data_IF_652850081761
#
_entry.id   IF_652850081761
#
_cell.length_a   1.000
_cell.length_b   1.000
_cell.length_c   1.000
_cell.angle_alpha   90.00
_cell.angle_beta   90.00
_cell.angle_gamma   90.00
#
_symmetry.space_group_name_H-M   'P 1'
#
loop_
_entity.id
_entity.type
_entity.pdbx_description
1 polymer ?
#
# COMPACT_ATOMS: atom_id res chain seq x y z
N UNK A 1 -2.80 33.47 -25.09
CA UNK A 1 -3.72 34.40 -25.08
C UNK A 1 -4.35 34.95 -26.63
N UNK A 2 -3.61 34.09 -27.35
CA UNK A 2 -4.36 34.31 -29.11
C UNK A 2 -5.38 33.76 -30.09
N UNK A 3 -5.61 32.67 -29.15
CA UNK A 3 -6.97 31.55 -29.54
C UNK A 3 -8.40 32.86 -29.09
N UNK A 4 -8.08 32.94 -28.20
CA UNK A 4 -9.45 33.60 -27.09
C UNK A 4 -9.63 35.49 -28.02
N UNK A 5 -8.95 35.92 -28.33
CA UNK A 5 -8.88 36.37 -29.33
C UNK A 5 -9.51 36.53 -30.99
N UNK A 6 -9.00 35.34 -31.34
CA UNK A 6 -9.31 35.62 -32.81
C UNK A 6 -10.75 34.89 -32.74
N UNK A 7 -11.41 34.10 -32.16
CA UNK A 7 -12.29 33.22 -31.82
C UNK A 7 -13.77 34.50 -31.51
N UNK A 8 -13.01 35.89 -30.45
CA UNK A 8 -14.07 36.86 -30.37
C UNK A 8 -13.93 38.13 -31.86
N UNK A 9 -13.10 37.93 -32.28
CA UNK A 9 -12.62 38.94 -33.51
C UNK A 9 -13.43 38.18 -34.97
N UNK A 10 -13.60 36.65 -34.91
CA UNK A 10 -13.95 35.92 -36.19
C UNK A 10 -15.08 35.93 -36.48
N UNK A 11 -15.71 35.49 -37.50
CA UNK A 11 -17.17 35.53 -38.04
C UNK A 11 -17.79 34.03 -37.78
N UNK A 12 -19.09 34.06 -37.47
CA UNK A 12 -19.48 32.81 -37.14
C UNK A 12 -19.25 31.59 -37.92
N UNK A 13 -18.79 31.81 -39.16
CA UNK A 13 -18.09 30.76 -39.71
C UNK A 13 -17.22 30.35 -39.83
N UNK A 14 -16.39 31.40 -39.65
CA UNK A 14 -14.59 31.32 -39.27
C UNK A 14 -14.46 30.39 -38.15
N UNK A 15 -15.16 30.37 -36.96
CA UNK A 15 -15.17 29.97 -35.69
C UNK A 15 -14.78 28.78 -36.02
N UNK A 16 -15.36 28.16 -36.59
CA UNK A 16 -14.70 26.31 -36.50
C UNK A 16 -13.94 26.10 -36.94
N UNK A 17 -13.17 26.75 -38.29
CA UNK A 17 -11.80 26.82 -38.65
C UNK A 17 -10.90 26.97 -37.91
N UNK A 18 -11.15 28.44 -37.19
CA UNK A 18 -10.18 28.65 -36.06
C UNK A 18 -9.95 27.70 -34.92
N UNK A 19 -10.87 27.04 -34.62
CA UNK A 19 -10.75 26.37 -33.52
C UNK A 19 -10.46 24.62 -34.23
N UNK A 20 -10.55 24.43 -35.40
CA UNK A 20 -10.13 23.19 -35.98
C UNK A 20 -8.33 23.34 -36.50
N UNK A 21 -7.90 24.51 -36.12
CA UNK A 21 -6.44 24.82 -36.50
C UNK A 21 -5.87 25.63 -35.09
N UNK A 22 -6.24 25.40 -33.93
CA UNK A 22 -5.50 25.71 -33.10
C UNK A 22 -4.38 24.69 -32.05
N UNK A 23 -3.33 25.35 -32.04
CA UNK A 23 -2.44 24.19 -31.43
C UNK A 23 -2.87 23.74 -30.30
N UNK A 24 -3.09 22.60 -30.16
CA UNK A 24 -3.24 21.66 -28.86
C UNK A 24 -2.01 21.68 -28.31
N UNK A 25 -1.93 22.27 -27.14
CA UNK A 25 -0.46 22.15 -26.25
C UNK A 25 -0.03 20.82 -25.97
N UNK A 26 -0.39 19.95 -26.23
CA UNK A 26 -0.15 18.28 -26.06
C UNK A 26 0.32 18.02 -27.27
N UNK A 27 0.91 16.28 -27.17
CA UNK A 27 0.88 15.62 -28.21
C UNK A 27 -0.13 14.96 -28.38
N UNK A 28 -0.10 14.17 -29.50
CA UNK A 28 -1.30 13.27 -29.99
C UNK A 28 -1.19 12.01 -28.86
N UNK A 29 0.19 11.71 -28.96
CA UNK A 29 0.36 10.12 -27.98
C UNK A 29 0.20 10.80 -26.54
N UNK A 30 0.41 11.70 -26.06
CA UNK A 30 0.08 11.91 -24.90
C UNK A 30 -1.36 12.14 -24.11
N UNK A 31 -2.45 12.63 -25.36
CA UNK A 31 -3.89 12.61 -25.09
C UNK A 31 -4.25 10.94 -25.45
N UNK A 32 -3.43 10.33 -25.98
CA UNK A 32 -3.85 8.92 -26.37
C UNK A 32 -3.67 7.82 -25.06
N UNK A 33 -2.16 7.97 -24.33
CA UNK A 33 -2.25 7.86 -22.84
C UNK A 33 -2.87 8.03 -22.26
N UNK A 34 -3.15 9.56 -21.92
CA UNK A 34 -4.48 10.12 -20.82
C UNK A 34 -5.88 9.03 -21.10
N UNK A 35 -6.24 9.43 -21.88
CA UNK A 35 -7.54 8.62 -22.89
C UNK A 35 -7.40 6.79 -22.39
N UNK A 36 -6.26 6.51 -22.63
CA UNK A 36 -6.03 4.58 -22.29
C UNK A 36 -6.15 4.38 -20.99
N UNK A 37 -5.13 5.36 -19.99
CA UNK A 37 -5.57 5.30 -18.55
C UNK A 37 -6.43 5.74 -17.78
N UNK A 38 -7.92 6.48 -18.50
CA UNK A 38 -8.95 7.09 -17.81
C UNK A 38 -9.99 5.86 -17.34
N UNK A 39 -9.83 4.54 -17.72
CA UNK A 39 -10.74 3.72 -17.80
C UNK A 39 -9.76 2.76 -16.48
N UNK A 40 -8.79 2.48 -16.68
CA UNK A 40 -8.16 1.71 -15.79
C UNK A 40 -8.32 2.66 -14.08
N UNK A 41 -8.18 4.19 -14.20
CA UNK A 41 -7.98 4.45 -13.10
C UNK A 41 -9.31 4.89 -12.83
N UNK A 42 -10.31 5.13 -13.11
CA UNK A 42 -11.38 5.06 -12.90
C UNK A 42 -11.90 3.88 -12.16
N UNK A 43 -12.16 2.54 -12.57
CA UNK A 43 -11.98 0.90 -11.95
C UNK A 43 -11.05 1.05 -10.67
N UNK A 44 -9.73 1.59 -10.72
CA UNK A 44 -8.91 1.76 -9.20
C UNK A 44 -9.68 2.52 -8.61
N UNK A 45 -10.30 3.60 -8.47
CA UNK A 45 -11.15 4.27 -7.53
C UNK A 45 -12.51 3.75 -7.19
N UNK A 46 -12.78 3.28 -8.08
CA UNK A 46 -14.00 2.10 -7.57
C UNK A 46 -13.85 1.04 -6.84
N UNK A 47 -13.33 0.33 -7.29
CA UNK A 47 -12.14 -1.30 -6.45
C UNK A 47 -11.84 -0.81 -5.21
N UNK A 48 -11.38 0.34 -4.68
CA UNK A 48 -10.80 0.19 -3.72
C UNK A 48 -11.11 0.05 -2.45
N UNK A 49 -12.65 -0.38 -2.37
CA UNK A 49 -12.80 -0.65 -1.16
C UNK A 49 -12.84 0.94 0.44
N UNK A 50 -14.07 1.79 0.08
CA UNK A 50 -13.12 2.74 0.48
C UNK A 50 -13.38 2.43 2.65
N UNK A 51 -14.80 1.01 2.50
CA UNK A 51 -15.35 1.04 4.01
C UNK A 51 -13.66 -0.12 4.59
N UNK A 52 -13.07 -0.16 4.02
CA UNK A 52 -12.26 -0.68 5.01
C UNK A 52 -11.21 0.49 5.42
N UNK A 53 -10.78 0.98 4.60
CA UNK A 53 -9.89 2.65 5.22
C UNK A 53 -10.63 3.13 6.47
N UNK A 54 -11.87 3.46 6.06
CA UNK A 54 -13.48 4.00 7.22
C UNK A 54 -12.81 2.82 8.42
N UNK A 55 -12.77 2.04 8.14
CA UNK A 55 -12.67 1.05 9.19
C UNK A 55 -11.56 0.85 9.81
N UNK A 56 -10.59 1.11 9.52
CA UNK A 56 -8.64 1.11 10.22
C UNK A 56 -8.99 2.81 10.66
N UNK A 57 -9.68 4.03 9.83
CA UNK A 57 -9.46 5.14 10.77
C UNK A 57 -10.11 5.39 12.40
N UNK A 58 -11.46 3.97 12.33
CA UNK A 58 -12.03 4.19 13.42
C UNK A 58 -11.10 3.40 14.83
N UNK A 59 -9.98 2.77 14.14
CA UNK A 59 -9.01 2.00 15.49
C UNK A 59 -9.07 3.09 16.52
N UNK A 60 -8.27 2.86 17.73
CA UNK A 60 -8.59 3.87 19.19
C UNK A 60 -6.75 2.86 19.69
N UNK A 61 -6.62 1.76 18.89
CA UNK A 61 -5.59 1.29 19.99
C UNK A 61 -4.36 1.03 19.66
N UNK A 62 -3.54 0.86 19.73
CA UNK A 62 -1.78 0.67 19.36
C UNK A 62 -1.75 0.94 17.79
N UNK A 63 -2.59 0.46 16.73
CA UNK A 63 -2.63 -0.09 15.42
C UNK A 63 -3.27 1.80 14.84
N UNK A 64 -3.37 2.54 15.66
CA UNK A 64 -4.07 3.93 14.99
C UNK A 64 -3.00 4.74 13.93
N UNK A 65 -1.87 4.43 14.90
CA UNK A 65 -0.71 5.12 13.98
C UNK A 65 -0.40 4.50 12.75
N UNK A 66 -0.36 3.19 12.59
CA UNK A 66 -0.28 2.63 11.34
C UNK A 66 -1.75 2.68 10.60
N UNK A 67 -2.88 3.05 11.14
CA UNK A 67 -3.78 3.33 10.10
C UNK A 67 -3.93 4.36 9.61
N UNK A 68 -3.15 5.63 10.26
CA UNK A 68 -2.96 6.95 9.92
C UNK A 68 -1.80 6.64 8.67
N UNK A 69 -1.39 6.32 9.42
CA UNK A 69 -0.12 6.06 7.59
C UNK A 69 -0.48 5.65 6.45
N UNK A 70 -1.41 4.66 6.52
CA UNK A 70 -1.84 4.24 5.48
C UNK A 70 -2.78 4.81 5.18
N UNK A 71 -3.55 6.09 5.68
CA UNK A 71 -4.46 6.88 5.06
C UNK A 71 -3.97 8.03 4.81
N UNK A 72 -2.69 8.64 5.55
CA UNK A 72 -1.75 9.31 4.64
C UNK A 72 -1.08 9.01 3.22
N UNK A 73 -0.83 7.77 2.84
CA UNK A 73 -0.18 7.08 1.57
C UNK A 73 -1.31 7.18 0.51
N UNK A 74 -2.53 7.21 1.17
CA UNK A 74 -3.70 7.14 -0.03
C UNK A 74 -4.00 8.90 -0.47
N UNK A 75 -3.90 9.95 0.96
CA UNK A 75 -4.05 11.08 0.64
C UNK A 75 -3.20 11.51 -0.50
N UNK A 76 -1.87 10.95 0.17
CA UNK A 76 -0.53 11.55 -0.87
C UNK A 76 -0.87 11.49 -2.18
N UNK A 77 -1.39 9.90 -2.85
CA UNK A 77 -1.49 9.85 -3.66
C UNK A 77 -2.41 10.17 -4.58
N UNK A 78 -3.59 10.62 -4.09
CA UNK A 78 -4.42 11.36 -4.43
C UNK A 78 -4.43 12.83 -4.85
N UNK A 79 -2.83 13.31 -4.30
CA UNK A 79 -2.76 15.21 -4.18
C UNK A 79 -1.55 14.60 -5.51
N UNK A 80 -0.61 13.57 -5.55
CA UNK A 80 0.32 13.39 -6.70
C UNK A 80 -0.08 13.04 -8.33
N UNK A 81 1.11 13.89 -9.37
CA UNK A 81 0.71 13.16 -10.36
C UNK A 81 0.84 11.69 -10.31
N UNK A 82 0.63 11.45 -11.32
CA UNK A 82 0.18 10.01 -12.13
C UNK A 82 1.76 9.06 -12.29
N UNK A 83 2.04 10.26 -12.54
CA UNK A 83 3.79 10.11 -12.83
C UNK A 83 4.81 9.74 -12.15
N UNK A 84 4.20 10.65 -10.56
CA UNK A 84 4.95 10.66 -9.47
C UNK A 84 4.74 9.41 -8.56
N UNK A 85 3.50 9.19 -8.48
CA UNK A 85 2.60 8.23 -7.29
C UNK A 85 1.69 7.67 -8.63
N UNK A 86 1.90 6.44 -8.87
CA UNK A 86 0.83 5.33 -9.69
C UNK A 86 -0.20 5.42 -8.74
N UNK A 87 -1.74 5.63 -8.83
CA UNK A 87 -2.69 5.98 -7.98
C UNK A 87 -2.80 4.31 -7.53
N UNK A 88 -3.09 3.45 -8.68
CA UNK A 88 -3.66 2.32 -8.74
C UNK A 88 -2.74 1.02 -7.59
N UNK A 89 -1.54 1.72 -8.05
CA UNK A 89 -1.26 0.55 -7.33
C UNK A 89 -0.80 1.15 -5.78
N UNK A 90 -0.46 2.64 -5.44
CA UNK A 90 -0.33 2.98 -3.93
C UNK A 90 -2.35 2.78 -3.20
N UNK A 91 -3.30 2.51 -3.68
CA UNK A 91 -4.17 2.21 -3.69
C UNK A 91 -4.28 0.81 -3.52
N UNK A 92 -3.57 -0.33 -4.51
CA UNK A 92 -3.42 -1.19 -3.41
C UNK A 92 -2.45 -2.18 -2.38
N UNK A 93 -1.30 -1.45 -2.43
CA UNK A 93 -0.66 -1.39 -1.56
C UNK A 93 -1.31 -1.00 -0.36
N UNK A 94 -1.67 0.26 0.15
CA UNK A 94 -2.61 0.76 0.86
C UNK A 94 -3.73 -0.92 1.35
N UNK A 95 -4.39 -1.19 0.94
CA UNK A 95 -5.75 -1.76 1.12
C UNK A 95 -4.89 -3.40 1.43
N UNK A 96 -3.57 -3.58 1.17
CA UNK A 96 -2.97 -4.79 1.60
C UNK A 96 -2.94 -4.67 2.86
N UNK A 97 -2.45 -3.21 3.21
CA UNK A 97 -1.62 -3.14 4.72
C UNK A 97 -2.85 -2.97 5.15
N UNK A 98 -3.53 -2.06 4.93
CA UNK A 98 -4.80 -2.20 5.79
C UNK A 98 -5.88 -3.86 6.39
N UNK A 99 -5.95 -4.59 5.11
CA UNK A 99 -5.83 -5.75 5.65
C UNK A 99 -5.04 -6.26 6.46
N UNK A 100 -3.63 -6.50 6.34
CA UNK A 100 -2.66 -6.99 7.36
C UNK A 100 -3.12 -6.33 9.04
N UNK A 101 -3.28 -5.09 9.21
CA UNK A 101 -3.76 -4.61 10.12
C UNK A 101 -4.73 -5.21 10.92
N UNK A 102 -6.07 -5.09 9.88
CA UNK A 102 -7.05 -5.65 11.12
C UNK A 102 -6.83 -7.34 11.03
N UNK A 103 -6.05 -8.08 10.18
CA UNK A 103 -5.68 -9.12 10.47
C UNK A 103 -5.03 -10.17 11.72
N UNK A 104 -4.09 -8.87 11.89
CA UNK A 104 -3.23 -9.00 13.17
C UNK A 104 -3.87 -8.48 14.41
N UNK A 105 -4.57 -7.83 14.24
CA UNK A 105 -5.99 -7.33 15.45
C UNK A 105 -6.53 -8.79 16.40
N UNK A 106 -7.34 -9.59 14.81
CA UNK A 106 -7.82 -10.54 15.43
C UNK A 106 -7.17 -11.63 15.85
N UNK A 107 -5.36 -11.87 15.94
CA UNK A 107 -5.02 -12.08 17.03
C UNK A 107 -3.95 -12.28 18.11
N UNK A 108 -4.76 -10.90 18.28
CA UNK A 108 -4.19 -10.06 19.54
C UNK A 108 -5.74 -10.42 20.89
N UNK A 109 -6.87 -10.41 20.75
CA UNK A 109 -7.82 -10.67 21.16
C UNK A 109 -8.01 -11.94 22.00
N UNK A 110 -7.49 -13.20 21.59
CA UNK A 110 -7.25 -14.54 22.49
C UNK A 110 -6.73 -14.68 23.69
N UNK A 111 -6.84 -13.89 24.70
CA UNK A 111 -6.44 -14.58 25.74
C UNK A 111 -7.57 -15.88 26.31
N UNK A 112 -7.55 -16.44 27.04
CA UNK A 112 -7.79 -17.91 26.92
C UNK A 112 -9.16 -19.09 27.19
N UNK A 113 -9.54 -19.25 26.21
CA UNK A 113 -11.17 -20.37 26.34
C UNK A 113 -10.75 -21.67 25.23
N UNK A 114 -10.11 -22.43 25.33
CA UNK A 114 -11.10 -24.25 25.08
C UNK A 114 -11.36 -23.91 23.86
N UNK A 115 -9.89 -25.25 23.27
CA UNK A 115 -10.00 -26.24 22.65
C UNK A 115 -11.07 -25.97 21.25
N UNK A 116 -9.88 -25.31 20.18
CA UNK A 116 -10.13 -25.69 19.08
C UNK A 116 -9.41 -26.84 18.21
N UNK A 117 -9.61 -28.14 18.66
CA UNK A 117 -8.65 -29.44 18.28
C UNK A 117 -8.90 -28.91 16.44
N UNK A 118 -7.62 -28.78 15.87
CA UNK A 118 -7.62 -28.88 14.73
C UNK A 118 -6.17 -29.59 14.55
N UNK A 119 -6.26 -31.21 13.77
CA UNK A 119 -5.71 -32.28 13.65
C UNK A 119 -4.58 -31.91 12.81
N UNK A 120 -3.43 -32.22 13.84
CA UNK A 120 -2.33 -32.67 13.83
C UNK A 120 -0.98 -31.79 13.81
N UNK A 121 -1.13 -30.16 14.47
CA UNK A 121 -0.38 -29.76 14.40
C UNK A 121 -0.64 -29.04 15.84
N UNK A 122 0.33 -28.84 16.59
CA UNK A 122 0.33 -27.98 18.06
C UNK A 122 1.59 -26.79 17.47
N UNK A 123 1.43 -25.81 17.80
CA UNK A 123 2.37 -24.23 17.88
C UNK A 123 2.48 -24.19 19.15
N UNK A 124 3.74 -24.65 19.58
CA UNK A 124 4.97 -24.45 20.60
C UNK A 124 4.97 -23.33 20.98
N UNK A 125 5.52 -22.23 20.33
CA UNK A 125 5.31 -20.95 20.28
C UNK A 125 5.80 -19.76 19.46
N UNK A 126 4.80 -18.99 19.40
CA UNK A 126 5.63 -17.55 18.22
C UNK A 126 5.48 -16.64 18.94
N UNK A 127 6.48 -15.67 18.75
CA UNK A 127 6.75 -14.49 18.92
C UNK A 127 7.70 -13.78 17.79
N UNK A 128 6.83 -12.97 17.41
CA UNK A 128 7.63 -11.78 16.48
C UNK A 128 8.34 -10.69 17.30
N UNK A 129 10.04 -10.50 16.65
CA UNK A 129 10.43 -9.10 17.43
C UNK A 129 11.11 -8.76 16.24
N UNK A 130 10.88 -7.40 16.18
CA UNK A 130 11.71 -6.71 15.26
C UNK A 130 12.65 -5.85 15.66
N UNK A 131 13.10 -5.38 15.22
CA UNK A 131 14.29 -4.46 15.60
C UNK A 131 15.59 -5.33 16.90
N UNK A 132 16.18 -6.54 16.24
CA UNK A 132 16.87 -7.28 16.94
C UNK A 132 18.20 -6.62 16.28
N UNK A 133 19.43 -6.30 17.26
CA UNK A 133 20.28 -6.54 17.14
C UNK A 133 21.07 -7.81 16.83
N UNK A 134 22.02 -7.68 16.05
CA UNK A 134 22.69 -9.03 15.84
C UNK A 134 23.54 -9.99 17.03
N UNK A 135 23.89 -9.20 18.06
CA UNK A 135 24.28 -9.98 19.51
C UNK A 135 22.61 -10.28 19.86
N UNK A 136 21.55 -9.96 19.60
CA UNK A 136 20.62 -10.77 20.52
C UNK A 136 19.78 -11.43 18.88
N UNK A 137 20.31 -11.20 17.99
CA UNK A 137 19.33 -12.52 17.14
C UNK A 137 20.01 -13.62 17.17
N UNK A 138 21.50 -13.65 17.67
CA UNK A 138 22.15 -14.79 17.81
C UNK A 138 22.08 -15.59 19.17
N UNK A 139 21.54 -14.82 20.47
CA UNK A 139 21.18 -15.42 21.59
C UNK A 139 19.58 -15.82 20.95
N UNK A 140 18.91 -15.70 20.82
CA UNK A 140 17.39 -16.12 20.34
C UNK A 140 17.72 -17.54 19.48
N UNK A 141 18.63 -17.66 18.66
CA UNK A 141 18.93 -18.71 17.91
C UNK A 141 19.75 -19.95 18.35
N UNK A 142 20.46 -19.39 19.32
CA UNK A 142 20.87 -20.52 20.35
C UNK A 142 19.34 -20.99 21.67
N UNK A 143 18.50 -19.66 21.69
CA UNK A 143 17.84 -20.81 22.96
C UNK A 143 16.60 -21.52 22.29
N UNK A 144 16.97 -20.96 20.74
CA UNK A 144 15.96 -21.92 20.05
C UNK A 144 16.18 -23.50 19.56
N UNK A 145 17.58 -23.46 19.80
CA UNK A 145 18.25 -25.11 19.75
C UNK A 145 18.45 -25.51 20.74
N UNK A 146 18.13 -24.83 22.31
CA UNK A 146 18.57 -25.81 23.34
C UNK A 146 16.79 -26.33 23.54
N UNK A 147 15.60 -25.11 23.23
CA UNK A 147 14.55 -25.75 23.36
C UNK A 147 13.67 -27.07 22.28
N UNK A 148 14.83 -26.91 21.19
CA UNK A 148 14.51 -28.25 20.26
C UNK A 148 14.95 -29.47 20.58
N UNK A 149 13.83 -30.56 20.55
CA UNK A 149 14.66 -31.69 21.22
C UNK A 149 14.78 -32.38 20.52
N UNK A 150 16.16 -33.08 20.24
CA UNK A 150 16.80 -33.79 18.89
C UNK A 150 15.51 -35.45 18.56
N UNK A 151 14.82 -34.91 17.75
CA UNK A 151 13.71 -36.09 16.77
C UNK A 151 12.33 -35.37 16.58
N UNK A 152 12.46 -34.47 16.37
CA UNK A 152 11.45 -33.45 15.64
C UNK A 152 11.01 -33.18 14.83
N UNK A 153 10.32 -33.03 14.04
CA UNK A 153 10.14 -32.35 12.67
C UNK A 153 9.85 -31.34 12.60
N UNK A 154 10.77 -30.16 12.61
CA UNK A 154 10.62 -28.60 13.10
C UNK A 154 10.79 -27.80 11.63
N UNK A 155 9.33 -27.45 11.86
CA UNK A 155 9.43 -26.09 10.39
C UNK A 155 9.20 -24.95 10.93
N UNK A 156 10.61 -24.10 10.95
CA UNK A 156 10.97 -22.81 10.85
C UNK A 156 10.56 -21.95 9.52
N UNK A 157 9.81 -21.11 9.77
CA UNK A 157 9.58 -20.28 8.76
C UNK A 157 10.38 -18.81 9.28
N UNK A 158 11.26 -18.42 8.36
CA UNK A 158 12.37 -17.37 8.88
C UNK A 158 12.22 -15.98 7.43
N UNK A 159 11.33 -14.57 8.01
CA UNK A 159 11.92 -13.68 7.09
C UNK A 159 12.76 -12.86 7.53
N UNK A 160 13.85 -12.38 6.89
CA UNK A 160 14.88 -11.83 7.74
C UNK A 160 15.22 -10.62 6.22
N UNK A 161 15.82 -9.33 6.66
CA UNK A 161 15.95 -8.33 6.24
C UNK A 161 17.07 -7.68 6.05
N UNK A 162 18.61 -7.60 5.59
CA UNK A 162 19.68 -7.27 6.25
C UNK A 162 19.68 -5.97 5.57
N UNK A 163 20.00 -4.59 6.87
CA UNK A 163 20.04 -3.37 5.95
C UNK A 163 21.58 -2.77 6.73
N UNK A 164 22.35 -2.25 5.59
CA UNK A 164 23.56 -1.80 6.01
C UNK A 164 23.51 -0.08 6.20
N UNK A 165 24.16 0.14 7.41
CA UNK A 165 24.15 1.55 7.29
C UNK A 165 25.44 2.22 7.31
N UNK A 166 25.87 2.75 6.35
CA UNK A 166 26.87 3.57 5.98
C UNK A 166 27.33 4.26 7.20
N UNK A 167 28.01 4.05 8.35
CA UNK A 167 28.68 4.87 9.32
C UNK A 167 28.83 5.96 8.14
N UNK A 168 28.63 7.41 8.77
CA UNK A 168 29.44 8.69 8.30
C UNK A 168 30.56 8.70 8.86
N UNK A 169 31.54 8.66 7.93
CA UNK A 169 32.61 9.14 8.37
C UNK A 169 33.27 11.16 7.96
#
# INVERSE_FOLDING_TARGET
MQLVERLSSGQSDEVIAVLASAPVATTAEAMGECFSKADPLGAALEETGWELFEAIRKLTDERQQEAEKICDTIVQALQSDEHVIPLALAFQAARSQAITLLTESHSGDAAPTENAVVKGKRIVNQRGRDNLDISTARDLLVRLEQELRSGQTIRLNMRWVIEEGESEQ
#
